data_IF_488268109502
#
_entry.id   IF_488268109502
#
_cell.length_a   1.000
_cell.length_b   1.000
_cell.length_c   1.000
_cell.angle_alpha   90.00
_cell.angle_beta   90.00
_cell.angle_gamma   90.00
#
_symmetry.space_group_name_H-M   'P 1'
#
loop_
_entity.id
_entity.type
_entity.pdbx_description
1 polymer ?
#
# COMPACT_ATOMS: atom_id res chain seq x y z
N UNK A 1 63.97 16.91 5.34
CA UNK A 1 65.04 17.17 4.16
C UNK A 1 64.51 15.91 3.58
N UNK A 2 64.95 16.03 2.15
CA UNK A 2 65.14 16.60 1.04
C UNK A 2 64.26 16.01 0.04
N UNK A 3 63.66 16.99 -1.16
CA UNK A 3 62.98 17.01 -2.25
C UNK A 3 63.71 16.34 -3.53
N UNK A 4 63.71 16.02 -4.25
CA UNK A 4 64.32 15.62 -5.47
C UNK A 4 63.32 15.49 -6.92
N UNK A 5 63.15 16.05 -7.87
CA UNK A 5 62.33 16.29 -9.02
C UNK A 5 63.69 16.14 -9.92
N UNK A 6 63.30 15.62 -10.99
CA UNK A 6 63.77 15.53 -12.50
C UNK A 6 62.71 14.69 -13.18
N UNK A 7 61.90 15.60 -14.48
CA UNK A 7 62.36 15.89 -15.61
C UNK A 7 62.59 14.85 -16.59
N UNK A 8 62.63 15.00 -17.93
CA UNK A 8 61.60 15.47 -19.08
C UNK A 8 62.03 14.63 -20.06
N UNK A 9 60.95 14.70 -21.28
CA UNK A 9 61.04 14.26 -22.71
C UNK A 9 61.87 12.66 -23.50
N UNK A 10 61.42 12.56 -24.14
CA UNK A 10 60.78 13.12 -25.83
C UNK A 10 60.74 12.03 -27.02
N UNK A 11 59.94 12.12 -27.74
CA UNK A 11 60.18 11.67 -28.89
C UNK A 11 59.61 10.16 -29.09
N UNK A 12 58.80 9.74 -30.51
CA UNK A 12 58.27 10.78 -31.68
C UNK A 12 57.87 9.63 -32.81
N UNK A 13 56.62 10.32 -33.54
CA UNK A 13 56.55 9.86 -34.92
C UNK A 13 56.14 8.32 -35.04
N UNK A 14 55.71 7.16 -35.94
CA UNK A 14 54.77 8.16 -37.24
C UNK A 14 54.30 6.68 -37.95
N UNK A 15 53.84 7.02 -38.40
CA UNK A 15 52.83 5.98 -39.50
C UNK A 15 51.50 5.00 -39.31
N UNK A 16 50.44 4.31 -39.91
CA UNK A 16 49.97 5.22 -41.03
C UNK A 16 48.81 4.34 -41.06
N UNK A 17 47.71 4.62 -41.58
CA UNK A 17 46.65 3.88 -42.68
C UNK A 17 47.16 2.42 -43.15
N UNK A 18 45.71 1.28 -42.54
CA UNK A 18 45.38 -0.08 -43.19
C UNK A 18 44.50 -0.45 -42.37
N UNK A 19 43.10 -0.56 -43.09
CA UNK A 19 42.06 -1.46 -43.31
C UNK A 19 42.67 -3.25 -42.86
N UNK A 20 41.61 -3.49 -41.76
CA UNK A 20 41.05 -4.33 -41.56
C UNK A 20 40.61 -5.16 -40.31
N UNK A 21 39.42 -5.00 -40.68
CA UNK A 21 38.10 -6.52 -39.46
C UNK A 21 38.44 -7.00 -38.12
N UNK A 22 37.48 -6.52 -37.19
CA UNK A 22 36.27 -7.56 -36.44
C UNK A 22 37.12 -8.07 -35.45
N UNK A 23 37.06 -8.42 -34.26
CA UNK A 23 35.66 -8.04 -33.87
C UNK A 23 36.01 -7.68 -32.06
N UNK A 24 34.78 -7.69 -31.38
CA UNK A 24 34.29 -7.63 -30.13
C UNK A 24 34.65 -6.66 -29.17
N UNK A 25 33.88 -5.84 -28.68
CA UNK A 25 33.11 -5.92 -27.40
C UNK A 25 33.39 -4.67 -26.32
N UNK A 26 33.44 -3.41 -26.81
CA UNK A 26 32.44 -2.41 -25.77
C UNK A 26 31.93 -2.86 -24.91
N UNK A 27 31.61 -2.67 -23.76
CA UNK A 27 31.49 -0.97 -22.96
C UNK A 27 30.59 -0.93 -22.54
N UNK A 28 30.18 -1.01 -21.67
CA UNK A 28 28.83 -0.49 -20.76
C UNK A 28 28.43 0.48 -21.00
N UNK A 29 27.26 0.45 -21.84
CA UNK A 29 26.33 1.71 -22.24
C UNK A 29 25.02 1.35 -21.11
N UNK A 30 24.65 1.85 -20.98
CA UNK A 30 23.28 2.04 -19.88
C UNK A 30 22.57 2.93 -20.87
N UNK A 31 21.80 2.11 -22.00
CA UNK A 31 20.87 2.02 -23.04
C UNK A 31 19.31 2.51 -22.30
N UNK A 32 19.07 3.35 -21.59
CA UNK A 32 17.38 3.79 -21.15
C UNK A 32 16.69 2.77 -22.63
N UNK A 33 16.23 1.69 -22.43
CA UNK A 33 14.75 1.47 -22.77
C UNK A 33 14.02 0.69 -21.93
N UNK A 34 12.92 2.04 -21.35
CA UNK A 34 11.58 1.31 -20.90
C UNK A 34 10.80 0.81 -22.27
N UNK A 35 10.89 -0.75 -21.81
CA UNK A 35 9.58 -1.00 -23.11
C UNK A 35 7.91 -0.58 -21.84
N UNK A 36 7.40 0.26 -22.50
CA UNK A 36 6.38 0.70 -21.98
C UNK A 36 5.33 -0.60 -21.99
N UNK A 37 5.25 -1.72 -21.45
CA UNK A 37 4.36 -2.60 -21.19
C UNK A 37 3.44 -1.99 -20.42
N UNK A 38 2.51 -1.52 -20.94
CA UNK A 38 1.17 -1.67 -20.11
C UNK A 38 0.69 -3.04 -19.50
N UNK A 39 1.19 -2.96 -18.85
CA UNK A 39 0.28 -4.20 -17.97
C UNK A 39 -0.57 -3.96 -17.86
N UNK A 40 -1.18 -4.71 -18.76
CA UNK A 40 -3.20 -5.03 -18.87
C UNK A 40 -3.30 -5.24 -17.32
N UNK A 41 -4.60 -4.19 -16.99
CA UNK A 41 -5.27 -4.84 -15.60
C UNK A 41 -4.99 -6.13 -15.73
N UNK A 42 -4.64 -6.76 -14.42
CA UNK A 42 -4.85 -7.72 -14.02
C UNK A 42 -6.39 -7.95 -13.78
N UNK A 43 -6.81 -9.06 -14.23
CA UNK A 43 -7.95 -9.01 -14.47
C UNK A 43 -8.23 -9.01 -13.17
N UNK A 44 -8.98 -8.42 -12.69
CA UNK A 44 -9.95 -8.36 -10.95
C UNK A 44 -10.54 -9.41 -10.97
N UNK A 45 -10.01 -10.51 -9.97
CA UNK A 45 -10.80 -11.16 -9.09
C UNK A 45 -11.20 -9.92 -8.01
N UNK A 46 -12.54 -9.26 -8.63
CA UNK A 46 -12.89 -8.15 -7.69
C UNK A 46 -13.55 -8.78 -6.43
N UNK A 47 -13.09 -8.45 -5.06
CA UNK A 47 -13.34 -8.30 -3.72
C UNK A 47 -14.66 -8.26 -4.11
N UNK A 48 -15.67 -9.12 -3.48
CA UNK A 48 -17.39 -8.88 -3.67
C UNK A 48 -18.05 -8.11 -2.71
N UNK A 49 -18.87 -7.23 -3.41
CA UNK A 49 -19.41 -6.07 -2.33
C UNK A 49 -20.52 -7.01 -2.08
N UNK A 50 -21.12 -7.30 -0.43
CA UNK A 50 -22.16 -7.65 -0.02
C UNK A 50 -22.32 -6.49 1.19
N UNK A 51 -23.25 -5.98 1.33
CA UNK A 51 -23.88 -4.88 2.40
C UNK A 51 -24.63 -5.60 3.19
N UNK A 52 -25.17 -6.96 3.16
CA UNK A 52 -26.07 -7.34 4.04
C UNK A 52 -25.20 -8.66 5.07
N UNK A 53 -23.77 -8.59 4.05
CA UNK A 53 -23.18 -9.38 5.32
C UNK A 53 -22.21 -8.44 6.27
N UNK A 54 -22.72 -8.85 7.28
CA UNK A 54 -21.98 -8.15 8.90
C UNK A 54 -20.53 -8.70 9.46
N UNK A 55 -19.91 -9.89 8.57
CA UNK A 55 -19.17 -10.46 8.61
C UNK A 55 -19.18 -11.12 9.94
N UNK A 56 -18.27 -11.15 11.04
CA UNK A 56 -17.98 -12.30 12.09
C UNK A 56 -17.46 -11.42 13.05
N UNK A 57 -18.35 -11.15 14.24
CA UNK A 57 -18.04 -10.12 15.90
C UNK A 57 -19.27 -10.14 16.62
N UNK A 58 -19.26 -9.39 17.22
CA UNK A 58 -20.41 -8.75 18.14
C UNK A 58 -20.82 -7.68 17.48
N UNK A 59 -20.68 -6.97 16.71
CA UNK A 59 -21.56 -6.11 15.62
C UNK A 59 -22.34 -6.60 14.95
N UNK A 60 -23.93 -5.97 15.27
CA UNK A 60 -25.01 -6.47 14.46
C UNK A 60 -25.96 -5.50 14.20
N UNK A 61 -26.63 -5.04 12.82
CA UNK A 61 -27.29 -4.38 12.76
C UNK A 61 -27.17 -2.92 12.85
N UNK A 62 -25.80 -2.45 12.97
CA UNK A 62 -25.28 -1.17 13.16
C UNK A 62 -25.77 0.01 11.83
N UNK A 63 -26.37 0.93 12.33
CA UNK A 63 -27.11 2.05 11.62
C UNK A 63 -25.87 3.19 12.14
N UNK A 64 -26.05 4.09 11.13
CA UNK A 64 -25.08 5.61 11.78
C UNK A 64 -26.67 6.65 11.49
N UNK A 65 -26.33 7.38 12.56
CA UNK A 65 -26.82 8.72 12.63
C UNK A 65 -27.11 9.58 11.33
N UNK A 66 -28.03 10.39 10.78
CA UNK A 66 -27.99 11.19 9.55
C UNK A 66 -26.59 11.91 9.73
N UNK A 67 -26.59 12.46 10.89
CA UNK A 67 -25.80 13.49 11.36
C UNK A 67 -24.49 12.67 11.64
N UNK A 68 -23.16 13.57 11.00
CA UNK A 68 -21.91 13.12 12.29
C UNK A 68 -21.55 13.80 13.25
N UNK A 69 -21.67 12.75 14.32
CA UNK A 69 -21.07 13.01 15.86
C UNK A 69 -19.89 13.57 15.88
N UNK A 70 -19.85 15.13 15.46
CA UNK A 70 -18.04 15.77 15.22
C UNK A 70 -17.03 15.40 16.32
N UNK A 71 -17.91 15.01 17.59
CA UNK A 71 -17.17 14.69 18.61
C UNK A 71 -16.45 13.21 18.97
N UNK A 72 -17.50 12.35 18.36
CA UNK A 72 -16.76 10.84 18.20
C UNK A 72 -16.29 11.14 17.40
N UNK A 73 -16.42 11.52 16.08
CA UNK A 73 -15.42 11.77 14.95
C UNK A 73 -14.02 11.65 15.69
N UNK A 74 -13.89 13.30 16.12
CA UNK A 74 -12.46 13.77 16.66
C UNK A 74 -11.70 12.63 17.52
N UNK A 75 -12.55 12.20 18.38
CA UNK A 75 -11.94 11.01 18.87
C UNK A 75 -11.84 9.68 18.12
N UNK A 76 -11.96 9.17 16.71
CA UNK A 76 -11.73 8.21 15.92
C UNK A 76 -10.74 8.56 15.39
N UNK A 77 -10.54 10.10 15.42
CA UNK A 77 -9.50 10.51 14.10
C UNK A 77 -8.20 10.31 14.69
N UNK A 78 -8.43 10.57 16.02
CA UNK A 78 -6.99 10.52 17.10
C UNK A 78 -6.59 9.38 17.26
N UNK A 79 -7.27 8.28 17.32
CA UNK A 79 -7.00 6.56 17.26
C UNK A 79 -6.67 6.21 15.72
N UNK A 80 -7.34 6.77 15.20
CA UNK A 80 -6.87 6.71 13.63
C UNK A 80 -5.22 6.54 13.18
N UNK A 81 -5.36 7.57 12.99
CA UNK A 81 -3.86 8.95 13.41
C UNK A 81 -2.91 7.98 13.95
N UNK A 82 -2.75 7.22 15.28
CA UNK A 82 -2.01 6.59 15.90
C UNK A 82 -1.82 4.87 15.52
N UNK A 83 -2.76 4.52 15.30
CA UNK A 83 -2.54 3.19 14.98
C UNK A 83 -3.16 2.52 13.11
N UNK A 84 -3.76 3.26 12.75
CA UNK A 84 -4.43 2.95 11.27
C UNK A 84 -3.08 3.03 10.28
N UNK A 85 -2.69 4.68 10.47
CA UNK A 85 -2.38 5.07 9.52
C UNK A 85 -1.00 4.43 8.98
N UNK A 86 -0.28 3.46 9.70
CA UNK A 86 0.75 2.83 9.67
C UNK A 86 0.63 1.40 8.10
N UNK A 87 -0.79 1.36 8.05
CA UNK A 87 -1.12 0.48 6.78
C UNK A 87 -2.17 0.78 6.13
N UNK A 88 -2.86 2.02 6.29
CA UNK A 88 -4.60 2.85 6.07
C UNK A 88 -3.56 3.86 5.50
N UNK A 89 -4.43 4.15 4.19
CA UNK A 89 -4.68 6.09 3.47
C UNK A 89 -6.03 5.91 3.55
N UNK A 90 -6.62 7.41 3.30
CA UNK A 90 -7.90 7.39 3.21
C UNK A 90 -8.14 7.38 1.14
N UNK A 91 -7.10 7.66 0.78
CA UNK A 91 -7.52 7.40 -0.97
C UNK A 91 -6.70 6.40 -1.48
N UNK A 92 -5.62 6.00 -0.85
CA UNK A 92 -4.36 5.03 -1.69
C UNK A 92 -4.82 3.65 -1.10
N UNK A 93 -4.83 2.95 -2.11
CA UNK A 93 -3.45 1.54 -1.30
C UNK A 93 -2.64 1.54 -0.97
N UNK A 94 -2.26 1.47 -0.04
CA UNK A 94 -1.07 1.07 0.78
C UNK A 94 -0.98 -0.40 1.02
N UNK A 95 -0.39 -0.97 2.15
CA UNK A 95 -0.65 -2.36 2.78
C UNK A 95 -1.79 -2.53 3.21
N UNK A 96 -2.78 -1.72 3.81
CA UNK A 96 -4.12 -1.75 3.25
C UNK A 96 -4.81 -1.26 2.62
N UNK A 97 -6.44 -1.75 2.15
CA UNK A 97 -7.24 -0.96 1.30
C UNK A 97 -6.87 0.57 1.97
N UNK A 98 -7.69 1.45 0.59
CA UNK A 98 -8.32 3.14 0.88
C UNK A 98 -9.04 2.81 1.91
N UNK A 99 -9.79 3.74 2.71
CA UNK A 99 -10.66 4.20 3.59
C UNK A 99 -12.03 5.13 3.38
N UNK A 100 -11.20 5.94 2.03
CA UNK A 100 -12.74 6.85 1.72
C UNK A 100 -14.03 5.98 1.32
N UNK A 101 -14.78 6.30 1.23
CA UNK A 101 -16.11 5.39 1.23
C UNK A 101 -15.95 3.51 1.69
N UNK A 102 -15.91 3.71 2.10
CA UNK A 102 -16.22 2.22 2.96
C UNK A 102 -17.21 2.14 3.30
N UNK A 103 -17.59 2.96 3.42
CA UNK A 103 -19.40 2.08 3.74
C UNK A 103 -20.02 2.17 2.33
N UNK A 104 -19.30 2.63 1.23
CA UNK A 104 -20.11 2.37 0.04
C UNK A 104 -19.96 0.97 -0.72
N UNK A 105 -19.12 -0.14 0.32
CA UNK A 105 -18.72 -0.78 -0.01
C UNK A 105 -18.41 -2.11 1.11
N UNK A 106 -19.13 -1.72 1.94
CA UNK A 106 -19.17 -2.63 3.20
C UNK A 106 -20.06 -1.97 4.39
N UNK A 107 -20.78 -2.93 5.53
CA UNK A 107 -21.93 -2.32 5.86
C UNK A 107 -20.98 -1.80 7.12
N UNK A 108 -21.47 -1.20 7.91
CA UNK A 108 -21.03 -0.55 8.90
C UNK A 108 -20.79 -1.69 10.26
N UNK A 109 -21.53 -2.84 10.31
CA UNK A 109 -21.06 -3.59 11.49
C UNK A 109 -19.96 -4.09 10.71
N UNK A 110 -19.92 -4.37 8.88
CA UNK A 110 -18.84 -5.55 8.82
C UNK A 110 -17.33 -4.86 9.13
N UNK A 111 -17.41 -3.53 8.80
CA UNK A 111 -16.27 -2.47 9.20
C UNK A 111 -15.78 -2.77 10.71
N UNK A 112 -17.00 -2.21 11.68
CA UNK A 112 -16.61 -2.31 13.11
C UNK A 112 -16.18 -3.78 13.54
N UNK A 113 -16.41 -4.50 12.99
CA UNK A 113 -16.23 -6.40 13.37
C UNK A 113 -14.86 -6.36 12.78
N UNK A 114 -14.61 -5.76 11.66
CA UNK A 114 -13.04 -6.00 11.09
C UNK A 114 -12.20 -5.31 11.81
N UNK A 115 -12.53 -3.84 12.38
CA UNK A 115 -11.31 -3.57 13.45
C UNK A 115 -11.18 -4.18 14.45
N UNK A 116 -12.30 -4.99 15.08
CA UNK A 116 -12.19 -5.26 16.57
C UNK A 116 -11.98 -6.81 16.76
N UNK A 117 -12.28 -7.59 15.79
CA UNK A 117 -11.71 -9.06 14.87
C UNK A 117 -11.48 -9.37 14.00
N UNK A 118 -10.34 -8.79 13.59
CA UNK A 118 -9.75 -9.19 12.39
C UNK A 118 -8.96 -9.87 12.26
N UNK A 119 -8.28 -10.99 12.93
CA UNK A 119 -8.49 -12.36 13.48
C UNK A 119 -9.28 -13.72 12.98
N UNK A 120 -10.67 -13.25 13.89
CA UNK A 120 -12.29 -14.18 13.53
C UNK A 120 -12.16 -13.63 12.09
N UNK A 121 -12.39 -12.64 11.50
CA UNK A 121 -12.97 -11.98 10.02
C UNK A 121 -11.75 -12.62 8.73
N UNK A 122 -10.74 -13.03 9.39
CA UNK A 122 -9.74 -13.26 8.12
C UNK A 122 -9.50 -14.88 7.95
N UNK A 123 -10.20 -15.41 9.26
CA UNK A 123 -10.56 -17.30 9.31
C UNK A 123 -11.71 -17.27 8.83
N UNK A 124 -13.01 -16.50 8.89
CA UNK A 124 -14.08 -17.23 8.62
C UNK A 124 -14.48 -15.94 7.49
N UNK A 125 -14.97 -15.04 7.57
CA UNK A 125 -15.54 -14.05 6.51
C UNK A 125 -14.76 -14.30 4.70
N UNK A 126 -16.07 -14.28 3.68
CA UNK A 126 -15.20 -14.32 2.58
C UNK A 126 -14.56 -13.43 2.06
N UNK A 127 -15.04 -11.97 2.21
CA UNK A 127 -14.95 -10.76 2.26
C UNK A 127 -13.51 -10.52 2.98
N UNK A 128 -13.04 -10.66 4.28
CA UNK A 128 -12.06 -10.49 4.56
C UNK A 128 -11.20 -11.70 4.17
N UNK A 129 -11.40 -12.63 3.48
CA UNK A 129 -10.51 -13.89 3.15
C UNK A 129 -10.17 -12.95 1.76
N UNK A 130 -10.98 -12.75 0.64
CA UNK A 130 -10.61 -11.88 -0.15
C UNK A 130 -9.94 -10.99 -0.52
N UNK A 131 -9.86 -9.85 0.76
CA UNK A 131 -8.87 -8.68 0.62
C UNK A 131 -7.69 -9.08 1.15
N UNK A 132 -7.43 -10.38 2.29
CA UNK A 132 -6.57 -10.72 2.15
C UNK A 132 -5.44 -11.24 1.03
N UNK A 133 -6.16 -12.57 0.20
CA UNK A 133 -5.37 -12.71 -0.72
C UNK A 133 -4.90 -11.28 -1.69
N UNK A 134 -6.35 -10.44 -1.78
CA UNK A 134 -6.08 -9.07 -2.93
C UNK A 134 -4.83 -8.38 -2.31
N UNK A 135 -4.45 -8.18 -1.14
CA UNK A 135 -3.72 -7.63 -0.33
C UNK A 135 -2.64 -8.44 0.06
N UNK A 136 -2.31 -9.22 -1.08
CA UNK A 136 -0.60 -10.32 -0.94
C UNK A 136 -0.41 -10.55 0.49
N UNK A 137 -1.75 -10.98 0.91
CA UNK A 137 -1.71 -11.82 2.57
C UNK A 137 -0.76 -10.96 3.43
N UNK A 138 -1.60 -9.44 3.36
CA UNK A 138 -0.99 -8.52 4.58
C UNK A 138 -1.98 -8.92 5.54
N UNK A 139 -1.55 -9.13 6.89
CA UNK A 139 -2.68 -9.22 8.00
C UNK A 139 -2.86 -8.15 8.29
N UNK A 140 -4.59 -7.95 8.84
CA UNK A 140 -4.66 -6.74 9.76
C UNK A 140 -4.52 -7.27 11.01
N UNK A 141 -3.31 -7.08 11.86
CA UNK A 141 -3.69 -7.20 13.23
C UNK A 141 -4.42 -6.57 14.37
N UNK A 142 -4.88 -7.52 14.85
CA UNK A 142 -5.80 -7.02 16.09
C UNK A 142 -5.18 -5.79 17.05
N UNK A 143 -5.85 -4.77 16.87
CA UNK A 143 -5.25 -3.60 17.91
C UNK A 143 -6.03 -3.22 19.33
N UNK A 144 -6.93 -4.33 19.62
CA UNK A 144 -7.25 -4.77 20.79
C UNK A 144 -8.20 -3.41 21.36
N UNK A 145 -8.65 -2.41 20.62
CA UNK A 145 -9.93 -1.46 20.54
C UNK A 145 -10.61 -1.84 21.45
N UNK A 146 -11.23 -0.93 22.51
CA UNK A 146 -12.64 -1.35 23.04
C UNK A 146 -14.07 -1.42 21.90
N UNK A 147 -15.12 -1.69 22.44
CA UNK A 147 -16.21 -1.53 21.23
C UNK A 147 -16.48 0.19 21.35
N UNK A 148 -16.37 1.25 21.98
CA UNK A 148 -16.49 2.27 22.20
C UNK A 148 -15.30 2.98 20.82
N UNK A 149 -13.85 2.67 21.10
CA UNK A 149 -12.74 3.05 20.38
C UNK A 149 -13.00 2.86 19.33
N UNK A 150 -13.72 1.37 18.98
CA UNK A 150 -13.77 1.20 17.72
C UNK A 150 -15.33 1.99 16.99
N UNK A 151 -16.35 2.25 17.47
CA UNK A 151 -17.08 2.88 17.72
C UNK A 151 -17.03 4.28 16.93
N UNK A 152 -16.36 4.68 17.74
CA UNK A 152 -15.62 5.94 17.36
C UNK A 152 -14.36 6.22 15.88
N UNK A 153 -13.78 5.18 16.01
CA UNK A 153 -12.99 5.16 14.63
C UNK A 153 -13.96 5.15 13.36
N UNK A 154 -15.28 4.09 13.72
CA UNK A 154 -16.33 4.13 12.37
C UNK A 154 -16.80 5.58 12.28
N UNK A 155 -16.98 6.29 13.47
CA UNK A 155 -17.26 7.53 13.27
C UNK A 155 -16.54 8.30 11.95
N UNK A 156 -15.34 8.56 12.50
CA UNK A 156 -14.35 8.63 11.87
C UNK A 156 -14.18 8.60 10.51
N UNK A 157 -14.63 7.25 9.82
CA UNK A 157 -14.60 6.76 8.64
C UNK A 157 -15.58 7.62 7.80
N UNK A 158 -16.47 7.59 8.53
CA UNK A 158 -17.80 8.74 7.61
C UNK A 158 -17.04 9.79 6.99
N UNK A 159 -16.39 10.30 7.92
CA UNK A 159 -15.68 11.86 7.63
C UNK A 159 -14.41 11.90 5.84
N UNK A 160 -14.33 10.89 5.53
CA UNK A 160 -13.03 10.65 4.60
C UNK A 160 -13.46 10.58 3.64
#
# INVERSE_FOLDING_TARGET
>A
MKKIIILLAMGGLIFSCGEKKEEKKEGFEMKTAKPEKKTEAAEEAAVPVDMDNDGVGPFKDVSFDEAINAEMAAAGEAKYKAICTACHMAEKRMIGPALKGVYERRSPAWVMNMIKNPDGMLKEDPIAKALLKEYNNAIMLNQNLTDDETREVAEYLRTL
#
